data_IF_681192975235
#
_entry.id   IF_681192975235
#
_cell.length_a   1.000
_cell.length_b   1.000
_cell.length_c   1.000
_cell.angle_alpha   90.00
_cell.angle_beta   90.00
_cell.angle_gamma   90.00
#
_symmetry.space_group_name_H-M   'P 1'
#
loop_
_entity.id
_entity.type
_entity.pdbx_description
1 polymer ?
#
# COMPACT_ATOMS: atom_id res chain seq x y z
N UNK A 1 -42.58 39.52 -12.04
CA UNK A 1 -41.80 39.67 -12.69
C UNK A 1 -41.16 38.26 -12.84
N UNK A 2 -41.01 37.35 -12.20
CA UNK A 2 -40.24 36.27 -12.46
C UNK A 2 -40.79 34.97 -13.85
N UNK A 3 -42.39 35.10 -13.81
CA UNK A 3 -43.05 34.83 -14.98
C UNK A 3 -42.60 35.38 -16.80
N UNK A 4 -42.14 36.45 -16.45
CA UNK A 4 -41.96 37.33 -17.90
C UNK A 4 -40.39 37.05 -17.58
N UNK A 5 -39.56 36.84 -16.79
CA UNK A 5 -38.46 36.62 -17.12
C UNK A 5 -38.12 35.22 -17.51
N UNK A 6 -38.73 34.22 -17.25
CA UNK A 6 -39.12 32.41 -17.92
C UNK A 6 -39.41 32.66 -18.79
N UNK A 7 -40.70 33.40 -19.70
CA UNK A 7 -40.99 33.83 -21.00
C UNK A 7 -39.42 34.25 -22.07
N UNK A 8 -38.99 35.11 -21.37
CA UNK A 8 -37.71 35.95 -21.95
C UNK A 8 -36.37 34.99 -22.42
N UNK A 9 -36.30 34.38 -21.48
CA UNK A 9 -35.41 32.75 -21.19
C UNK A 9 -35.58 32.30 -22.62
N UNK A 10 -36.85 31.63 -22.32
CA UNK A 10 -37.66 30.65 -23.09
C UNK A 10 -37.52 30.74 -24.92
N UNK A 11 -37.81 32.70 -24.86
CA UNK A 11 -37.64 33.15 -26.62
C UNK A 11 -36.47 33.02 -26.84
N UNK A 12 -35.00 33.25 -25.74
CA UNK A 12 -33.95 33.85 -26.53
C UNK A 12 -33.03 32.36 -26.52
N UNK A 13 -34.02 31.34 -26.22
CA UNK A 13 -33.01 30.02 -26.15
C UNK A 13 -32.01 29.79 -26.85
N UNK A 14 -32.26 29.64 -28.13
CA UNK A 14 -30.83 29.71 -29.11
C UNK A 14 -29.71 30.85 -29.05
N UNK A 15 -29.89 32.39 -28.94
CA UNK A 15 -29.20 33.01 -28.09
C UNK A 15 -28.31 32.39 -26.98
N UNK A 16 -29.24 32.02 -26.23
CA UNK A 16 -28.86 31.75 -24.87
C UNK A 16 -28.30 30.31 -24.70
N UNK A 17 -28.42 29.53 -25.64
CA UNK A 17 -27.45 28.12 -25.79
C UNK A 17 -26.37 27.68 -25.63
N UNK A 18 -25.59 28.58 -26.14
CA UNK A 18 -24.07 29.04 -26.13
C UNK A 18 -23.59 29.00 -24.29
N UNK A 19 -24.46 30.06 -23.62
CA UNK A 19 -23.90 30.50 -22.36
C UNK A 19 -24.17 28.96 -21.01
N UNK A 20 -25.43 28.07 -21.84
CA UNK A 20 -25.84 27.06 -21.30
C UNK A 20 -24.87 25.82 -20.97
N UNK A 21 -24.16 25.89 -22.67
CA UNK A 21 -23.17 25.08 -22.76
C UNK A 21 -21.71 25.47 -22.06
N UNK A 22 -21.90 26.59 -21.81
CA UNK A 22 -20.47 27.22 -21.22
C UNK A 22 -20.61 27.07 -19.91
N UNK A 23 -21.81 27.14 -19.48
CA UNK A 23 -22.05 27.03 -17.77
C UNK A 23 -21.91 25.08 -17.57
N UNK A 24 -22.69 24.54 -18.75
CA UNK A 24 -22.35 23.28 -18.02
C UNK A 24 -21.00 22.58 -18.30
N UNK A 25 -20.18 23.26 -18.90
CA UNK A 25 -18.61 22.92 -18.99
C UNK A 25 -17.67 23.32 -17.83
N UNK A 26 -18.32 24.46 -17.50
CA UNK A 26 -17.40 25.36 -16.24
C UNK A 26 -17.91 24.58 -15.08
N UNK A 27 -19.20 23.84 -15.01
CA UNK A 27 -19.93 22.98 -13.95
C UNK A 27 -19.26 21.40 -13.68
N UNK A 28 -19.30 21.09 -14.90
CA UNK A 28 -17.95 19.86 -15.54
C UNK A 28 -16.53 19.69 -14.55
N UNK A 29 -16.14 20.91 -15.25
CA UNK A 29 -14.75 20.92 -14.96
C UNK A 29 -14.31 21.31 -13.53
N UNK A 30 -15.79 22.18 -12.35
CA UNK A 30 -15.17 22.17 -11.15
C UNK A 30 -16.39 21.39 -10.22
N UNK A 31 -16.82 19.90 -10.65
CA UNK A 31 -17.42 19.24 -9.94
C UNK A 31 -15.90 17.96 -9.65
N UNK A 32 -15.23 18.08 -11.05
CA UNK A 32 -13.96 17.04 -11.46
C UNK A 32 -13.00 17.80 -10.49
N UNK A 33 -12.82 18.90 -10.25
CA UNK A 33 -11.26 19.43 -9.81
C UNK A 33 -11.53 19.26 -8.01
N UNK A 34 -13.39 19.28 -7.54
CA UNK A 34 -13.75 19.08 -6.03
C UNK A 34 -13.57 17.57 -5.79
N UNK A 35 -13.90 16.88 -6.41
CA UNK A 35 -13.88 15.12 -6.30
C UNK A 35 -12.02 14.81 -6.25
N UNK A 36 -11.52 15.66 -7.48
CA UNK A 36 -10.13 15.06 -7.31
C UNK A 36 -9.11 15.95 -5.53
N UNK A 37 -9.73 17.05 -5.76
CA UNK A 37 -9.35 17.29 -4.19
C UNK A 37 -9.98 16.80 -2.85
N UNK A 38 -11.18 16.14 -3.17
CA UNK A 38 -11.99 15.23 -1.81
C UNK A 38 -11.14 14.20 -1.88
N UNK A 39 -11.40 13.76 -2.74
CA UNK A 39 -10.34 12.26 -2.80
C UNK A 39 -9.08 12.25 -2.43
N UNK A 40 -8.18 13.13 -2.88
CA UNK A 40 -6.98 13.41 -2.62
C UNK A 40 -6.31 13.32 -1.20
N UNK A 41 -7.56 14.25 -1.00
CA UNK A 41 -7.81 15.15 1.25
C UNK A 41 -7.68 13.79 1.83
N UNK A 42 -9.14 12.70 1.39
CA UNK A 42 -9.46 12.05 1.87
C UNK A 42 -8.43 10.63 2.26
N UNK A 43 -7.62 10.55 1.26
CA UNK A 43 -5.97 9.65 0.89
C UNK A 43 -5.15 9.99 2.32
N UNK A 44 -4.64 11.64 1.83
CA UNK A 44 -3.99 11.75 2.66
C UNK A 44 -4.28 12.12 4.04
N UNK A 45 -5.83 12.06 4.91
CA UNK A 45 -5.67 12.05 6.09
C UNK A 45 -6.40 10.78 6.19
N UNK A 46 -6.32 9.66 5.95
CA UNK A 46 -6.53 8.07 6.57
C UNK A 46 -5.68 7.60 7.22
N UNK A 47 -5.22 7.04 8.60
CA UNK A 47 -4.59 6.64 9.35
C UNK A 47 -3.65 5.45 8.54
N UNK A 48 -2.23 5.83 8.19
CA UNK A 48 -1.45 4.84 7.28
C UNK A 48 -1.58 3.76 8.35
N UNK A 49 -1.73 3.57 9.83
CA UNK A 49 -1.23 2.47 10.47
C UNK A 49 0.18 1.85 11.01
N UNK A 50 1.00 2.74 10.08
CA UNK A 50 2.37 2.34 10.51
C UNK A 50 3.06 4.22 10.84
N UNK A 51 4.38 4.04 10.94
CA UNK A 51 4.98 4.89 11.73
C UNK A 51 6.46 4.85 10.78
N UNK A 52 6.85 6.10 10.02
CA UNK A 52 8.40 6.18 9.35
C UNK A 52 9.31 7.33 10.23
N UNK A 53 9.04 8.00 10.86
CA UNK A 53 9.90 8.58 11.88
C UNK A 53 11.20 7.77 12.39
N UNK A 54 12.10 8.73 12.61
CA UNK A 54 13.26 8.62 12.61
C UNK A 54 13.62 6.95 11.70
N UNK A 55 13.25 6.65 10.44
CA UNK A 55 13.38 5.23 9.93
C UNK A 55 14.21 5.94 8.52
N UNK A 56 15.77 4.77 8.78
CA UNK A 56 16.48 5.26 7.41
C UNK A 56 16.20 3.96 6.50
N UNK A 57 16.06 4.26 5.24
CA UNK A 57 16.36 2.79 4.07
C UNK A 57 17.84 3.02 3.58
N UNK A 58 18.45 2.07 3.96
CA UNK A 58 19.61 1.82 3.50
C UNK A 58 19.56 0.68 2.07
N UNK A 59 19.90 1.28 0.97
CA UNK A 59 19.73 0.40 0.04
C UNK A 59 21.38 -0.17 -0.83
N UNK A 60 21.56 -1.71 -0.79
CA UNK A 60 22.78 -1.93 -1.44
C UNK A 60 22.44 -2.34 -2.82
N UNK A 61 23.49 -2.24 -3.51
CA UNK A 61 23.58 -2.77 -5.15
C UNK A 61 24.79 -3.70 -4.99
N UNK A 62 24.98 -4.47 -5.83
CA UNK A 62 25.96 -4.95 -6.68
C UNK A 62 27.01 -4.37 -7.26
N UNK A 63 28.05 -4.60 -6.77
CA UNK A 63 28.78 -3.76 -7.43
C UNK A 63 29.00 -3.89 -9.47
N UNK A 64 29.24 -3.27 -10.41
CA UNK A 64 29.20 -3.54 -11.45
C UNK A 64 30.85 -3.81 -12.23
N UNK A 65 30.73 -4.49 -13.26
CA UNK A 65 31.97 -5.00 -14.18
C UNK A 65 32.67 -4.10 -14.30
N UNK A 66 32.51 -2.53 -13.68
CA UNK A 66 32.97 -1.40 -14.20
C UNK A 66 33.83 -0.89 -12.37
N UNK A 67 33.85 -1.74 -11.52
CA UNK A 67 34.28 -1.36 -10.39
C UNK A 67 35.42 -2.82 -10.63
N UNK A 68 36.50 -1.47 -9.51
CA UNK A 68 37.79 -2.28 -9.85
C UNK A 68 37.53 -3.35 -8.66
N UNK A 69 36.41 -3.68 -7.97
CA UNK A 69 36.35 -4.41 -6.80
C UNK A 69 35.29 -5.39 -6.88
N UNK A 70 35.00 -5.38 -8.35
CA UNK A 70 33.89 -6.53 -8.84
C UNK A 70 33.90 -7.71 -8.50
N UNK A 71 33.41 -9.05 -8.10
CA UNK A 71 33.81 -10.25 -8.00
C UNK A 71 32.64 -10.76 -9.00
N UNK A 72 32.97 -11.60 -9.82
CA UNK A 72 32.09 -12.07 -10.65
C UNK A 72 31.51 -13.25 -9.98
N UNK A 73 31.85 -13.78 -9.15
CA UNK A 73 31.67 -15.34 -8.49
C UNK A 73 31.19 -15.26 -7.30
N UNK A 74 30.73 -14.16 -6.53
CA UNK A 74 29.89 -13.92 -5.88
C UNK A 74 27.92 -14.26 -6.40
N UNK A 75 27.31 -14.78 -5.17
CA UNK A 75 26.22 -15.65 -5.38
C UNK A 75 25.10 -14.81 -4.96
N UNK A 76 24.01 -14.71 -4.97
CA UNK A 76 22.74 -14.57 -4.04
C UNK A 76 22.76 -14.68 -2.62
N UNK A 77 23.34 -16.20 -2.69
CA UNK A 77 23.71 -16.30 -1.27
C UNK A 77 24.45 -15.28 -0.57
N UNK A 78 25.92 -15.16 -0.91
CA UNK A 78 26.83 -14.30 -0.55
C UNK A 78 26.18 -12.79 0.00
N UNK A 79 25.34 -12.47 -1.10
CA UNK A 79 24.72 -10.78 -0.67
C UNK A 79 23.88 -11.08 0.51
N UNK A 80 22.75 -11.99 0.81
CA UNK A 80 21.86 -12.19 1.61
C UNK A 80 23.12 -12.54 2.86
N UNK A 81 24.46 -12.72 3.15
CA UNK A 81 24.91 -13.51 4.15
C UNK A 81 25.63 -12.00 4.37
N UNK A 82 25.75 -11.04 3.49
CA UNK A 82 26.56 -9.75 3.56
C UNK A 82 25.36 -8.83 4.50
N UNK A 83 24.00 -8.67 4.15
CA UNK A 83 23.10 -7.65 4.58
C UNK A 83 22.89 -8.39 5.72
N UNK A 84 22.83 -9.69 5.86
CA UNK A 84 22.44 -10.25 7.57
C UNK A 84 23.83 -9.59 8.51
N UNK A 85 25.16 -9.92 7.75
CA UNK A 85 26.70 -9.28 8.97
C UNK A 85 25.83 -7.34 8.62
N UNK A 86 25.35 -6.55 8.07
CA UNK A 86 25.84 -5.33 8.14
C UNK A 86 24.07 -5.28 8.96
N UNK A 87 23.25 -6.10 9.09
CA UNK A 87 21.96 -5.87 9.82
C UNK A 87 22.38 -6.20 11.34
N UNK A 88 23.42 -6.84 11.77
CA UNK A 88 23.82 -7.28 12.50
C UNK A 88 25.13 -6.52 13.34
N UNK A 89 25.71 -5.81 12.60
CA UNK A 89 26.35 -5.00 12.61
C UNK A 89 25.58 -3.30 13.44
N UNK A 90 24.61 -3.17 12.74
CA UNK A 90 23.86 -2.04 12.76
C UNK A 90 22.87 -1.90 14.63
N UNK A 91 21.94 -3.21 14.53
CA UNK A 91 21.11 -3.88 15.67
C UNK A 91 22.16 -3.66 17.02
N UNK A 92 23.81 -3.79 16.82
CA UNK A 92 24.48 -3.69 18.21
C UNK A 92 24.72 -1.95 18.46
N UNK A 93 24.22 -1.26 17.66
CA UNK A 93 24.79 0.03 17.75
C UNK A 93 23.60 0.73 18.44
N UNK A 94 24.45 1.55 19.73
CA UNK A 94 23.47 2.00 21.03
C UNK A 94 22.23 3.14 20.73
N UNK A 95 22.51 3.65 19.37
CA UNK A 95 21.49 4.68 18.74
C UNK A 95 20.29 3.42 17.97
N UNK A 96 20.39 2.84 17.40
CA UNK A 96 19.50 1.60 16.67
C UNK A 96 18.95 1.14 17.60
N UNK A 97 17.61 1.54 17.27
CA UNK A 97 16.56 0.68 18.09
C UNK A 97 16.28 -0.71 17.23
N UNK A 98 15.79 -0.88 15.99
CA UNK A 98 15.82 -1.68 15.30
C UNK A 98 15.99 -2.27 14.06
N UNK A 99 16.94 -3.18 13.47
CA UNK A 99 17.18 -3.24 11.82
C UNK A 99 16.33 -4.59 11.63
N UNK A 100 15.34 -4.17 10.23
CA UNK A 100 15.20 -5.15 9.40
C UNK A 100 15.72 -5.06 8.04
N UNK A 101 15.64 -6.43 7.11
CA UNK A 101 15.69 -6.62 6.21
C UNK A 101 14.50 -6.75 5.44
N UNK A 102 14.28 -6.27 4.20
CA UNK A 102 12.95 -6.29 3.22
C UNK A 102 13.37 -6.21 1.72
N UNK A 103 12.71 -6.31 1.03
CA UNK A 103 12.33 -6.62 -0.01
C UNK A 103 11.06 -6.16 -0.85
N UNK A 104 11.28 -4.95 -1.52
CA UNK A 104 9.83 -4.24 -1.97
C UNK A 104 8.95 -3.98 -0.76
N UNK A 105 9.46 -3.94 0.31
CA UNK A 105 8.52 -3.86 1.57
C UNK A 105 8.63 -2.32 2.11
N UNK A 106 8.97 -1.49 1.38
CA UNK A 106 9.43 0.40 2.20
C UNK A 106 8.19 0.90 1.78
N UNK A 107 7.57 1.27 2.83
CA UNK A 107 6.15 2.40 2.43
C UNK A 107 6.63 3.19 1.45
N UNK A 108 5.20 3.78 0.39
CA UNK A 108 5.59 4.67 -0.80
C UNK A 108 6.54 4.05 -1.82
N UNK A 109 7.11 2.70 -1.63
CA UNK A 109 7.60 1.76 -2.53
C UNK A 109 6.45 1.34 -4.14
N UNK A 110 7.05 2.07 -4.91
CA UNK A 110 5.84 1.47 -6.39
C UNK A 110 6.27 -0.60 -6.82
N UNK A 111 7.19 -0.40 -6.37
CA UNK A 111 7.95 -1.96 -6.38
C UNK A 111 6.94 -3.14 -5.85
N UNK A 112 6.61 -3.80 -6.82
CA UNK A 112 5.22 -4.90 -6.18
C UNK A 112 5.40 -6.26 -6.80
N UNK A 113 5.11 -7.17 -5.75
CA UNK A 113 5.39 -8.65 -6.44
C UNK A 113 4.11 -8.72 -6.06
N UNK A 114 2.99 -9.79 -6.81
CA UNK A 114 2.02 -10.14 -5.95
C UNK A 114 1.59 -11.72 -6.43
N UNK A 115 1.11 -12.50 -4.79
CA UNK A 115 0.92 -13.65 -4.79
C UNK A 115 -0.39 -13.88 -4.88
N UNK A 116 -0.89 -14.96 -5.36
CA UNK A 116 -2.24 -15.67 -5.28
C UNK A 116 -2.63 -16.90 -4.06
N UNK A 117 -3.44 -16.19 -2.85
CA UNK A 117 -3.71 -17.15 -2.38
C UNK A 117 -5.22 -18.06 -2.87
N UNK A 118 -5.30 -18.90 -2.31
CA UNK A 118 -6.82 -20.00 -2.25
C UNK A 118 -6.80 -20.36 -0.82
N UNK A 119 -8.44 -20.20 -0.66
CA UNK A 119 -9.04 -20.73 0.86
C UNK A 119 -9.35 -22.09 0.21
N UNK A 120 -9.53 -23.22 0.60
CA UNK A 120 -10.18 -24.20 1.08
C UNK A 120 -11.70 -24.02 1.11
N UNK A 121 -12.42 -22.84 1.83
CA UNK A 121 -13.50 -22.77 1.87
C UNK A 121 -14.49 -21.92 1.30
N UNK A 122 -13.65 -21.88 -0.18
CA UNK A 122 -14.12 -20.72 -1.44
C UNK A 122 -13.40 -21.54 -2.48
N UNK A 123 -13.52 -21.81 -3.01
CA UNK A 123 -12.73 -22.80 -4.38
C UNK A 123 -13.06 -21.56 -5.42
N UNK A 124 -13.76 -20.88 -5.88
CA UNK A 124 -13.64 -20.03 -6.95
C UNK A 124 -13.23 -18.40 -6.27
N UNK A 125 -12.62 -17.72 -5.47
CA UNK A 125 -12.11 -17.09 -5.02
C UNK A 125 -10.53 -16.86 -4.64
N UNK A 126 -9.71 -16.13 -5.88
CA UNK A 126 -8.71 -15.75 -6.37
C UNK A 126 -7.93 -14.59 -5.37
N UNK A 127 -7.56 -14.61 -3.79
CA UNK A 127 -7.01 -13.38 -3.30
C UNK A 127 -5.56 -12.75 -3.95
N UNK A 128 -5.05 -11.94 -5.51
CA UNK A 128 -4.03 -11.19 -5.72
C UNK A 128 -3.61 -10.18 -4.77
N UNK A 129 -2.63 -10.39 -4.08
CA UNK A 129 -1.95 -9.49 -3.12
C UNK A 129 -0.78 -8.61 -3.00
N UNK A 130 -0.16 -7.73 -3.04
CA UNK A 130 1.06 -7.48 -2.66
C UNK A 130 2.13 -8.33 -1.74
N UNK A 131 2.79 -9.37 -2.26
CA UNK A 131 3.76 -10.25 -1.39
C UNK A 131 4.93 -9.05 -0.85
N UNK A 132 5.18 -9.33 0.49
CA UNK A 132 5.93 -8.60 0.79
C UNK A 132 6.96 -9.06 1.63
N UNK A 133 8.63 -9.15 0.89
CA UNK A 133 9.44 -10.12 1.69
C UNK A 133 10.18 -9.38 2.61
N UNK A 134 9.96 -9.56 4.03
CA UNK A 134 10.82 -8.66 5.27
C UNK A 134 10.82 -9.73 6.51
N UNK A 135 11.85 -9.71 7.57
CA UNK A 135 12.29 -10.00 8.25
C UNK A 135 10.73 -9.72 9.82
N UNK A 136 10.75 -10.32 10.45
CA UNK A 136 9.68 -10.24 11.49
C UNK A 136 9.83 -8.74 12.40
N UNK A 137 11.66 -8.25 12.53
CA UNK A 137 11.97 -6.88 12.31
C UNK A 137 10.80 -5.64 12.22
N UNK A 138 10.54 -5.72 10.94
CA UNK A 138 9.43 -4.94 10.09
C UNK A 138 8.79 -4.15 10.58
N UNK A 139 7.80 -5.42 11.18
CA UNK A 139 6.56 -4.71 12.38
C UNK A 139 7.28 -3.95 13.11
N UNK A 140 8.45 -4.12 14.23
CA UNK A 140 8.93 -3.20 15.00
C UNK A 140 9.69 -1.78 14.42
N UNK A 141 10.03 -1.98 13.27
CA UNK A 141 10.65 -0.84 13.03
C UNK A 141 9.47 -0.23 12.41
N UNK A 142 8.23 0.10 11.79
CA UNK A 142 7.34 0.02 11.31
C UNK A 142 6.26 0.36 12.15
N UNK A 143 6.42 0.19 13.70
CA UNK A 143 5.52 0.41 14.50
C UNK A 143 4.18 -0.01 14.26
N UNK A 144 3.72 -0.86 13.67
CA UNK A 144 2.35 -1.46 12.90
C UNK A 144 1.50 -1.83 14.39
N UNK A 145 0.46 -1.86 13.88
CA UNK A 145 -0.47 -1.74 14.88
C UNK A 145 -1.36 -2.95 14.70
N UNK A 146 -1.92 -3.78 15.20
CA UNK A 146 -2.77 -4.95 15.04
C UNK A 146 -4.32 -4.22 15.06
N UNK A 147 -5.29 -4.84 14.07
CA UNK A 147 -6.96 -4.33 14.10
C UNK A 147 -7.14 -4.02 15.66
N UNK A 148 -6.81 -5.20 16.61
CA UNK A 148 -7.43 -5.33 18.20
C UNK A 148 -6.69 -4.01 18.81
N UNK A 149 -5.72 -3.11 18.07
CA UNK A 149 -5.00 -1.98 19.08
C UNK A 149 -3.86 -2.57 19.12
N UNK A 150 -3.78 -3.73 19.64
CA UNK A 150 -2.32 -4.65 20.09
C UNK A 150 -0.99 -4.09 19.45
N UNK A 151 0.06 -3.64 20.01
CA UNK A 151 1.33 -3.87 19.26
C UNK A 151 1.59 -5.36 18.33
N UNK A 152 2.57 -4.11 17.75
CA UNK A 152 3.62 -4.96 16.63
C UNK A 152 4.03 -6.50 17.10
N UNK A 153 4.13 -6.68 18.32
CA UNK A 153 4.16 -7.96 18.54
C UNK A 153 4.04 -8.76 18.62
N UNK A 154 2.29 -9.07 19.22
CA UNK A 154 1.30 -10.08 18.10
C UNK A 154 1.01 -10.40 16.81
N UNK A 155 1.76 -9.12 16.05
CA UNK A 155 2.05 -9.46 14.60
C UNK A 155 3.54 -10.28 14.33
N UNK A 156 4.89 -9.95 14.93
CA UNK A 156 5.69 -11.04 15.22
C UNK A 156 5.30 -12.34 15.77
N UNK A 157 4.58 -12.80 16.73
CA UNK A 157 4.36 -13.70 16.95
C UNK A 157 3.57 -14.93 16.10
N UNK A 158 2.52 -14.17 15.26
CA UNK A 158 1.59 -15.11 14.14
C UNK A 158 2.93 -15.07 13.25
N UNK A 159 3.60 -14.63 12.63
CA UNK A 159 4.51 -15.29 11.86
C UNK A 159 5.43 -16.51 11.96
N UNK A 160 6.12 -15.94 13.16
CA UNK A 160 6.39 -17.84 13.81
C UNK A 160 6.05 -18.90 13.22
N UNK A 161 4.50 -18.75 13.63
CA UNK A 161 3.45 -20.14 13.09
C UNK A 161 3.23 -20.40 11.79
N UNK A 162 4.04 -20.09 10.57
CA UNK A 162 3.69 -19.95 9.28
C UNK A 162 2.37 -19.45 8.84
N UNK A 163 2.05 -17.98 9.53
CA UNK A 163 1.00 -17.51 8.67
C UNK A 163 1.24 -16.53 8.25
N UNK A 164 -0.03 -16.05 7.52
CA UNK A 164 0.34 -14.88 6.25
C UNK A 164 -0.27 -13.55 7.02
N UNK A 165 0.29 -12.63 7.13
CA UNK A 165 -0.98 -11.08 7.71
C UNK A 165 -1.62 -10.69 6.92
N UNK A 166 -2.32 -10.13 6.82
CA UNK A 166 -3.13 -9.66 5.42
C UNK A 166 -3.56 -8.22 6.21
N UNK A 167 -3.94 -7.30 5.45
CA UNK A 167 -4.34 -5.90 5.94
C UNK A 167 -6.08 -6.44 6.16
N UNK A 168 -6.74 -5.05 6.90
CA UNK A 168 -8.28 -5.34 6.95
C UNK A 168 -9.21 -5.37 5.91
N UNK A 169 -8.52 -4.64 5.00
CA UNK A 169 -9.36 -4.06 3.73
C UNK A 169 -9.24 -4.18 2.33
N UNK A 170 -8.08 -5.88 2.51
CA UNK A 170 -7.90 -6.10 1.17
C UNK A 170 -9.20 -6.90 0.35
N UNK A 171 -10.34 -7.30 1.37
CA UNK A 171 -11.52 -7.54 0.60
C UNK A 171 -12.18 -6.65 0.03
N UNK A 172 -11.94 -5.52 0.81
CA UNK A 172 -12.86 -4.33 -0.16
C UNK A 172 -12.41 -3.87 -1.15
N UNK A 173 -10.90 -4.32 -1.53
CA UNK A 173 -10.48 -4.03 -2.65
C UNK A 173 -10.97 -4.71 -3.81
N UNK A 174 -11.81 -6.36 -3.52
CA UNK A 174 -12.16 -6.81 -4.72
C UNK A 174 -13.98 -6.80 -4.41
N UNK A 175 -14.48 -5.84 -4.93
CA UNK A 175 -16.14 -5.91 -4.62
C UNK A 175 -17.35 -7.19 -5.11
N UNK A 176 -16.13 -7.90 -6.10
CA UNK A 176 -16.86 -9.42 -6.01
C UNK A 176 -16.64 -10.45 -4.87
N UNK A 177 -16.08 -9.97 -3.69
CA UNK A 177 -15.75 -11.10 -2.96
C UNK A 177 -16.52 -11.25 -1.95
N UNK A 178 -17.11 -12.14 -1.71
CA UNK A 178 -17.94 -12.45 -0.78
C UNK A 178 -17.74 -13.18 0.80
N UNK A 179 -16.35 -12.24 0.76
CA UNK A 179 -16.02 -12.16 2.16
C UNK A 179 -15.43 -10.76 2.62
N UNK A 180 -14.91 -10.30 3.65
CA UNK A 180 -14.48 -9.50 4.47
C UNK A 180 -13.32 -9.57 4.98
N UNK A 181 -12.35 -8.66 5.00
CA UNK A 181 -11.13 -9.11 5.96
C UNK A 181 -10.75 -9.92 7.12
N UNK A 182 -11.56 -9.33 8.09
CA UNK A 182 -12.33 -10.49 9.05
C UNK A 182 -12.59 -11.47 9.04
N UNK A 183 -13.21 -12.17 7.99
CA UNK A 183 -13.62 -13.44 7.63
C UNK A 183 -12.16 -14.45 6.91
N UNK A 184 -10.93 -13.61 7.02
CA UNK A 184 -9.86 -14.69 6.68
C UNK A 184 -9.33 -14.84 7.58
N UNK A 185 -9.58 -14.31 8.59
CA UNK A 185 -8.94 -14.49 10.10
C UNK A 185 -9.33 -15.73 10.89
N UNK A 186 -7.84 -16.96 11.05
CA UNK A 186 -7.61 -18.41 10.83
C UNK A 186 -8.06 -18.89 10.04
N UNK A 187 -8.45 -19.23 9.15
CA UNK A 187 -8.20 -19.80 7.85
C UNK A 187 -7.47 -20.25 7.20
N UNK A 188 -6.93 -21.13 6.63
CA UNK A 188 -5.56 -21.77 6.06
C UNK A 188 -5.97 -21.46 4.68
N UNK A 189 -4.62 -20.78 3.81
CA UNK A 189 -4.43 -20.24 2.68
C UNK A 189 -3.36 -21.00 2.42
N UNK A 190 -3.42 -21.62 0.92
CA UNK A 190 -2.10 -22.29 -0.13
C UNK A 190 -2.18 -20.94 -1.33
N UNK A 191 -0.82 -21.45 -1.16
CA UNK A 191 0.08 -20.04 -2.51
C UNK A 191 0.01 -21.27 -3.53
N UNK A 192 -0.29 -20.73 -4.54
CA UNK A 192 0.29 -21.25 -6.01
C UNK A 192 1.51 -20.74 -6.91
#
# INVERSE_FOLDING_TARGET
MMKQLLKQIYNERRSNAFLWIELLLVFVVLWYIIDLVYVTLHIYYQPMGFNIENTYALRMNRLTDKSTDFNPELTVKDDMTALREIAGRLSRHPEVESVCISQNSIPYNEGCSGASFRFPDNDTVWISTMDRWTTPEYYKVFRFRNIDGSGHESLVKALEKNTIIVPVDVADYYPDATFHGKDLLGKEARNE
#
